data_IF_043866985755
#
_entry.id   IF_043866985755
#
_cell.length_a   1.000
_cell.length_b   1.000
_cell.length_c   1.000
_cell.angle_alpha   90.00
_cell.angle_beta   90.00
_cell.angle_gamma   90.00
#
_symmetry.space_group_name_H-M   'P 1'
#
loop_
_entity.id
_entity.type
_entity.pdbx_description
1 polymer ?
#
# COMPACT_ATOMS: atom_id res chain seq x y z
N UNK A 1 30.20 48.63 18.32
CA UNK A 1 30.06 47.88 17.08
C UNK A 1 31.21 46.76 16.44
N UNK A 2 31.42 45.74 16.49
CA UNK A 2 32.72 44.96 16.59
C UNK A 2 31.72 43.48 15.30
N UNK A 3 32.27 43.72 14.61
CA UNK A 3 32.35 42.58 13.52
C UNK A 3 33.25 41.51 13.54
N UNK A 4 31.97 40.72 13.66
CA UNK A 4 32.95 39.24 13.62
C UNK A 4 33.18 38.28 12.18
N UNK A 5 34.50 38.38 12.12
CA UNK A 5 34.84 37.82 10.18
C UNK A 5 34.36 36.03 10.68
N UNK A 6 33.73 35.90 9.63
CA UNK A 6 33.19 34.26 9.74
C UNK A 6 34.85 33.61 8.35
N UNK A 7 35.13 31.91 9.19
CA UNK A 7 36.19 31.75 8.23
C UNK A 7 35.39 31.31 7.21
N UNK A 8 36.40 30.58 6.11
CA UNK A 8 36.35 30.28 4.76
C UNK A 8 35.72 28.73 4.64
N UNK A 9 34.85 28.31 4.19
CA UNK A 9 33.86 27.14 3.82
C UNK A 9 34.92 26.32 2.69
N UNK A 10 35.85 25.34 3.28
CA UNK A 10 36.77 24.43 2.27
C UNK A 10 35.46 23.55 1.43
N UNK A 11 35.32 23.98 0.01
CA UNK A 11 34.69 22.39 -0.76
C UNK A 11 35.63 21.62 -0.97
N UNK A 12 35.52 20.67 -0.28
CA UNK A 12 36.31 19.34 -0.66
C UNK A 12 35.46 18.19 -2.04
N UNK A 13 36.01 18.93 -3.08
CA UNK A 13 35.00 18.17 -4.44
C UNK A 13 36.35 16.72 -3.98
N UNK A 14 35.10 15.46 -4.08
CA UNK A 14 35.98 14.22 -4.14
C UNK A 14 35.09 13.40 -5.26
N UNK A 15 36.47 12.72 -6.26
CA UNK A 15 36.21 12.25 -7.79
C UNK A 15 35.96 11.23 -7.68
N UNK A 16 35.24 10.86 -8.91
CA UNK A 16 35.09 9.37 -9.12
C UNK A 16 36.38 8.72 -9.61
N UNK A 17 36.21 7.35 -9.17
CA UNK A 17 36.59 6.28 -9.81
C UNK A 17 35.70 5.02 -10.30
N UNK A 18 35.04 4.89 -10.88
CA UNK A 18 34.59 3.21 -11.65
C UNK A 18 35.52 2.24 -11.81
N UNK A 19 35.46 1.51 -11.16
CA UNK A 19 36.60 0.12 -11.47
C UNK A 19 35.57 -1.19 -11.88
N UNK A 20 35.51 -1.10 -13.29
CA UNK A 20 35.05 -2.23 -13.95
C UNK A 20 36.11 -3.54 -13.97
N UNK A 21 35.41 -4.84 -13.83
CA UNK A 21 36.60 -5.85 -13.60
C UNK A 21 35.55 -6.64 -14.42
N UNK A 22 36.05 -7.75 -15.61
CA UNK A 22 35.12 -8.21 -16.49
C UNK A 22 35.44 -9.63 -15.77
N UNK A 23 34.44 -10.49 -15.51
CA UNK A 23 34.78 -12.09 -15.13
C UNK A 23 34.95 -12.49 -16.32
N UNK A 24 35.69 -13.89 -16.34
CA UNK A 24 35.54 -14.88 -17.76
C UNK A 24 34.21 -15.84 -17.82
N UNK A 25 34.19 -16.02 -18.94
CA UNK A 25 33.07 -17.26 -18.88
C UNK A 25 33.94 -18.52 -19.05
N UNK A 26 33.75 -19.25 -18.27
CA UNK A 26 33.77 -20.80 -18.59
C UNK A 26 32.90 -21.92 -19.09
N UNK A 27 33.03 -22.03 -20.78
CA UNK A 27 32.24 -22.86 -21.18
C UNK A 27 32.67 -24.53 -21.04
N UNK A 28 31.93 -25.12 -20.09
CA UNK A 28 31.99 -26.60 -20.43
C UNK A 28 31.07 -27.19 -21.36
N UNK A 29 31.50 -28.31 -21.96
CA UNK A 29 30.32 -29.10 -22.99
C UNK A 29 30.60 -30.51 -22.24
N UNK A 30 29.35 -30.99 -22.66
CA UNK A 30 28.93 -32.31 -23.00
C UNK A 30 27.89 -33.35 -21.95
N UNK A 31 26.92 -33.66 -22.14
CA UNK A 31 26.42 -34.69 -22.62
C UNK A 31 25.55 -35.54 -21.36
N UNK A 32 24.71 -36.66 -21.59
CA UNK A 32 23.68 -36.59 -22.24
C UNK A 32 22.26 -37.10 -21.82
N UNK A 33 21.36 -36.62 -22.93
CA UNK A 33 19.37 -37.26 -22.63
C UNK A 33 19.53 -38.83 -21.85
N UNK A 34 18.49 -39.27 -21.40
CA UNK A 34 17.63 -39.96 -22.18
C UNK A 34 15.97 -39.85 -21.89
N UNK A 35 15.39 -39.92 -22.77
CA UNK A 35 13.70 -41.04 -23.18
C UNK A 35 12.65 -40.31 -22.85
N UNK A 36 12.03 -40.05 -23.53
CA UNK A 36 10.51 -39.89 -23.86
C UNK A 36 9.48 -40.78 -23.67
N UNK A 37 8.44 -40.24 -22.92
CA UNK A 37 7.03 -40.98 -23.15
C UNK A 37 6.12 -40.28 -23.61
N UNK A 38 5.28 -41.11 -24.69
CA UNK A 38 3.85 -40.44 -25.32
C UNK A 38 3.19 -40.41 -24.23
N UNK A 39 2.24 -39.62 -24.41
CA UNK A 39 0.71 -39.83 -23.70
C UNK A 39 -0.38 -38.83 -24.58
N UNK A 40 -1.04 -39.28 -25.15
CA UNK A 40 -2.19 -38.54 -26.56
C UNK A 40 -3.23 -37.90 -26.07
N UNK A 41 -3.61 -37.06 -26.30
CA UNK A 41 -5.01 -36.69 -27.07
C UNK A 41 -6.02 -35.56 -25.87
N UNK A 42 -6.12 -35.18 -26.62
CA UNK A 42 -7.21 -34.96 -27.22
C UNK A 42 -8.14 -32.96 -27.74
N UNK A 43 -8.21 -32.99 -28.55
CA UNK A 43 -8.80 -31.97 -30.02
C UNK A 43 -9.61 -31.04 -28.69
N UNK A 44 -9.63 -29.48 -29.90
CA UNK A 44 -11.28 -28.48 -29.96
C UNK A 44 -11.08 -26.98 -28.66
N UNK A 45 -10.64 -26.05 -29.42
CA UNK A 45 -11.67 -25.48 -29.98
C UNK A 45 -11.54 -24.03 -29.83
N UNK A 46 -11.41 -23.92 -31.16
CA UNK A 46 -10.60 -22.68 -31.53
C UNK A 46 -11.68 -21.34 -31.03
N UNK A 47 -11.52 -20.53 -30.36
CA UNK A 47 -12.47 -19.53 -29.73
C UNK A 47 -12.01 -17.52 -30.78
N UNK A 48 -12.89 -17.59 -31.79
CA UNK A 48 -12.54 -16.59 -32.62
C UNK A 48 -12.62 -15.34 -31.53
N UNK A 49 -11.26 -14.28 -31.88
CA UNK A 49 -11.12 -13.14 -31.66
C UNK A 49 -12.02 -12.06 -32.40
N UNK A 50 -13.43 -11.85 -31.87
CA UNK A 50 -13.57 -10.43 -31.81
C UNK A 50 -12.92 -9.57 -31.22
N UNK A 51 -13.25 -8.53 -32.42
CA UNK A 51 -12.46 -7.01 -32.37
C UNK A 51 -12.90 -6.47 -31.15
N UNK A 52 -12.43 -5.82 -30.09
CA UNK A 52 -13.09 -4.66 -29.17
C UNK A 52 -12.85 -3.59 -29.72
N UNK A 53 -13.17 -3.11 -31.13
CA UNK A 53 -13.34 -2.24 -31.58
C UNK A 53 -14.67 -1.21 -32.30
N UNK A 54 -15.81 -1.67 -31.57
CA UNK A 54 -16.65 -1.22 -31.51
C UNK A 54 -17.71 -0.77 -30.51
N UNK A 55 -17.11 -0.20 -29.80
CA UNK A 55 -18.13 0.13 -28.43
C UNK A 55 -17.64 1.75 -28.20
N UNK A 56 -16.88 2.14 -28.74
CA UNK A 56 -16.73 3.48 -28.94
C UNK A 56 -17.44 4.10 -29.91
N UNK A 57 -18.72 4.07 -30.23
CA UNK A 57 -20.06 4.99 -31.26
C UNK A 57 -21.12 5.16 -30.80
N UNK A 58 -21.17 5.54 -29.75
CA UNK A 58 -22.91 5.93 -29.01
C UNK A 58 -22.61 7.49 -29.43
N UNK A 59 -23.13 7.51 -31.26
CA UNK A 59 -22.94 8.90 -31.83
C UNK A 59 -24.33 8.93 -30.82
N UNK A 60 -24.63 9.17 -29.91
CA UNK A 60 -25.84 10.51 -29.17
C UNK A 60 -25.80 11.44 -30.20
N UNK A 61 -26.70 11.82 -31.06
CA UNK A 61 -27.06 12.62 -32.13
C UNK A 61 -27.94 12.96 -31.45
N UNK A 62 -28.12 13.47 -29.93
CA UNK A 62 -29.66 14.23 -29.35
C UNK A 62 -28.80 15.87 -29.66
N UNK A 63 -29.32 16.47 -31.01
CA UNK A 63 -29.16 18.12 -30.79
C UNK A 63 -28.82 18.57 -29.63
N UNK A 64 -27.89 19.09 -30.01
CA UNK A 64 -26.50 19.85 -28.42
C UNK A 64 -27.99 20.79 -28.09
N UNK A 65 -27.97 19.53 -26.96
CA UNK A 65 -28.33 21.03 -25.32
C UNK A 65 -27.61 21.70 -24.62
N UNK A 66 -26.61 22.83 -25.31
CA UNK A 66 -25.77 23.71 -24.79
C UNK A 66 -26.29 23.83 -23.39
N UNK A 67 -25.18 23.13 -22.48
CA UNK A 67 -25.23 23.49 -21.02
C UNK A 67 -24.52 24.66 -20.99
N UNK A 68 -25.61 25.46 -21.48
CA UNK A 68 -25.31 27.08 -20.79
C UNK A 68 -25.46 27.51 -19.64
N UNK A 69 -24.41 28.30 -18.73
CA UNK A 69 -24.59 28.45 -17.60
C UNK A 69 -24.99 30.40 -17.76
N UNK A 70 -26.20 31.20 -17.71
CA UNK A 70 -26.47 32.63 -17.89
C UNK A 70 -25.43 33.19 -16.21
N UNK A 71 -25.01 33.79 -16.60
CA UNK A 71 -24.52 35.03 -15.41
C UNK A 71 -25.37 35.80 -15.08
N UNK A 72 -25.10 36.82 -13.86
CA UNK A 72 -25.75 37.86 -13.61
C UNK A 72 -25.57 39.52 -14.56
N UNK A 73 -24.73 39.22 -14.87
CA UNK A 73 -24.27 40.00 -16.41
C UNK A 73 -25.25 39.97 -17.21
N UNK A 74 -25.55 38.61 -17.57
CA UNK A 74 -26.43 38.00 -19.04
C UNK A 74 -25.97 37.82 -20.04
N UNK A 75 -24.06 37.70 -19.54
CA UNK A 75 -23.56 36.64 -20.44
C UNK A 75 -23.78 35.26 -20.50
N UNK A 76 -23.52 34.32 -21.55
CA UNK A 76 -23.68 32.78 -21.21
C UNK A 76 -22.29 32.30 -21.59
N UNK A 77 -22.42 31.28 -20.47
CA UNK A 77 -20.77 30.10 -20.49
C UNK A 77 -21.12 29.46 -20.87
N UNK A 78 -20.47 28.69 -22.24
CA UNK A 78 -20.70 27.27 -22.56
C UNK A 78 -19.78 26.05 -21.14
N UNK A 79 -20.70 25.17 -20.68
CA UNK A 79 -19.36 24.56 -19.91
C UNK A 79 -18.49 23.39 -20.37
N UNK A 80 -18.81 23.29 -21.79
CA UNK A 80 -17.96 22.44 -22.28
C UNK A 80 -16.25 22.67 -22.87
N UNK A 81 -16.28 24.06 -22.59
CA UNK A 81 -15.46 24.42 -22.64
C UNK A 81 -14.17 24.17 -22.17
N UNK A 82 -12.79 23.39 -22.20
CA UNK A 82 -11.72 22.91 -21.70
C UNK A 82 -11.34 24.09 -20.26
N UNK A 83 -11.73 25.16 -20.89
CA UNK A 83 -10.73 26.27 -19.73
C UNK A 83 -12.05 27.64 -19.74
N UNK A 84 -12.76 26.95 -18.68
CA UNK A 84 -13.28 28.19 -18.27
C UNK A 84 -12.54 29.63 -17.33
N UNK A 85 -13.18 30.81 -18.18
CA UNK A 85 -12.33 32.00 -17.51
C UNK A 85 -12.99 31.75 -15.86
N UNK A 86 -11.75 32.33 -15.07
CA UNK A 86 -11.73 32.33 -13.43
C UNK A 86 -12.58 33.56 -13.64
N UNK A 87 -13.52 33.80 -13.98
CA UNK A 87 -14.13 35.50 -13.75
C UNK A 87 -14.99 35.26 -12.25
N UNK A 88 -15.00 36.32 -11.71
CA UNK A 88 -15.37 36.40 -10.10
C UNK A 88 -16.99 36.04 -10.09
N UNK A 89 -17.35 36.24 -11.17
CA UNK A 89 -18.89 35.87 -11.47
C UNK A 89 -19.36 34.44 -11.54
N UNK A 90 -17.99 33.72 -12.26
CA UNK A 90 -18.19 32.11 -12.43
C UNK A 90 -18.02 31.54 -10.78
N UNK A 91 -16.30 32.24 -10.49
CA UNK A 91 -16.36 31.95 -8.79
C UNK A 91 -17.72 32.25 -7.80
N UNK A 92 -18.66 32.91 -8.43
CA UNK A 92 -19.61 33.41 -7.29
C UNK A 92 -21.23 32.08 -7.59
N UNK A 93 -21.28 32.48 -8.51
CA UNK A 93 -22.29 31.13 -9.34
C UNK A 93 -21.85 29.87 -8.94
N UNK A 94 -20.70 29.49 -8.62
CA UNK A 94 -20.34 28.21 -8.12
C UNK A 94 -20.29 27.86 -6.61
N UNK A 95 -20.01 29.25 -5.75
CA UNK A 95 -20.14 29.16 -3.93
C UNK A 95 -21.81 29.06 -4.31
N UNK A 96 -22.62 29.54 -5.04
CA UNK A 96 -24.07 29.86 -4.67
C UNK A 96 -24.88 28.02 -4.94
N UNK A 97 -24.27 27.48 -6.32
CA UNK A 97 -24.67 26.36 -6.63
C UNK A 97 -24.25 25.26 -5.16
N UNK A 98 -23.12 25.43 -4.94
CA UNK A 98 -22.43 24.53 -3.79
C UNK A 98 -23.27 24.38 -2.38
N UNK A 99 -23.72 25.75 -2.28
CA UNK A 99 -24.72 26.20 -0.89
C UNK A 99 -25.98 25.29 -1.62
N UNK A 100 -26.36 25.37 -2.46
CA UNK A 100 -27.84 24.94 -2.84
C UNK A 100 -27.61 23.17 -1.89
N UNK A 101 -26.59 22.48 -3.36
CA UNK A 101 -26.68 21.48 -2.93
C UNK A 101 -26.17 20.94 -1.56
N UNK A 102 -25.65 21.65 -0.63
CA UNK A 102 -25.69 21.35 0.97
C UNK A 102 -26.71 21.69 1.08
N UNK A 103 -27.58 22.13 1.29
CA UNK A 103 -28.67 22.35 1.86
C UNK A 103 -29.85 21.20 1.36
N UNK A 104 -29.72 20.84 -0.17
CA UNK A 104 -30.53 19.61 -0.58
C UNK A 104 -29.86 18.50 0.25
N UNK A 105 -28.72 17.93 0.78
CA UNK A 105 -27.88 17.17 1.09
C UNK A 105 -28.55 17.16 3.11
N UNK A 106 -28.28 18.54 3.74
CA UNK A 106 -29.14 18.57 4.88
C UNK A 106 -30.77 18.58 5.06
N UNK A 107 -31.45 18.61 3.71
CA UNK A 107 -33.05 18.33 3.40
C UNK A 107 -33.23 17.00 3.41
N UNK A 108 -32.35 15.89 3.22
CA UNK A 108 -32.64 14.71 2.62
C UNK A 108 -32.87 13.83 4.19
N UNK A 109 -34.06 13.81 4.25
CA UNK A 109 -33.91 12.36 5.27
C UNK A 109 -33.45 11.16 5.02
N UNK A 110 -32.34 10.75 6.51
CA UNK A 110 -31.86 9.58 6.39
C UNK A 110 -32.63 8.15 5.83
N UNK A 111 -32.57 8.18 4.76
CA UNK A 111 -33.25 6.48 4.17
C UNK A 111 -33.29 5.39 5.10
N UNK A 112 -34.18 5.41 5.50
CA UNK A 112 -34.81 4.49 6.90
C UNK A 112 -34.66 2.47 6.02
N UNK A 113 -33.01 2.21 6.49
CA UNK A 113 -33.41 0.90 6.20
C UNK A 113 -34.17 -0.02 6.51
N UNK A 114 -35.27 -0.35 5.69
CA UNK A 114 -35.96 -1.64 5.38
C UNK A 114 -35.56 -2.93 6.51
N UNK A 115 -36.38 -2.84 7.47
CA UNK A 115 -36.31 -4.09 7.70
C UNK A 115 -36.49 -4.72 7.01
N UNK A 116 -36.51 -6.39 6.30
CA UNK A 116 -37.37 -7.43 6.47
C UNK A 116 -36.64 -8.95 6.31
N UNK A 117 -37.69 -9.27 7.00
CA UNK A 117 -37.20 -10.69 7.06
C UNK A 117 -38.15 -12.09 6.69
N UNK A 118 -38.05 -13.06 6.33
CA UNK A 118 -38.24 -14.27 6.22
C UNK A 118 -39.27 -14.99 4.71
N UNK A 119 -37.80 -15.90 3.83
CA UNK A 119 -38.01 -17.02 3.62
C UNK A 119 -39.52 -17.21 2.02
N UNK A 120 -38.78 -17.16 0.86
CA UNK A 120 -39.05 -18.63 0.17
C UNK A 120 -39.04 -18.24 -1.15
N UNK A 121 -38.30 -19.14 -1.74
CA UNK A 121 -38.13 -19.98 -3.41
C UNK A 121 -39.00 -19.39 -4.49
N UNK A 122 -37.72 -18.65 -5.31
CA UNK A 122 -37.76 -19.07 -7.04
C UNK A 122 -36.32 -18.44 -7.62
N UNK A 123 -35.02 -19.44 -7.77
CA UNK A 123 -34.02 -19.00 -9.03
C UNK A 123 -34.83 -18.95 -10.24
N UNK A 124 -34.86 -18.02 -11.74
CA UNK A 124 -33.26 -17.98 -11.83
C UNK A 124 -32.83 -16.66 -12.48
N UNK A 125 -31.22 -16.47 -12.28
CA UNK A 125 -30.41 -15.58 -12.59
C UNK A 125 -30.49 -15.30 -14.10
N UNK A 126 -29.24 -13.98 -14.88
CA UNK A 126 -28.35 -13.37 -14.09
C UNK A 126 -27.64 -11.92 -14.52
N UNK A 127 -27.03 -10.90 -13.50
CA UNK A 127 -26.27 -9.98 -14.02
C UNK A 127 -26.60 -8.75 -14.07
N UNK A 128 -25.78 -7.32 -14.33
CA UNK A 128 -24.59 -7.02 -12.83
C UNK A 128 -24.48 -5.58 -13.24
N UNK A 129 -23.90 -5.07 -12.17
CA UNK A 129 -23.29 -3.83 -11.84
C UNK A 129 -23.33 -2.81 -12.39
N UNK A 130 -23.79 -1.79 -11.43
CA UNK A 130 -22.80 -0.14 -11.88
C UNK A 130 -22.66 0.61 -10.49
N UNK A 131 -21.65 1.23 -10.26
CA UNK A 131 -20.86 2.35 -9.81
C UNK A 131 -21.11 2.21 -8.40
N UNK A 132 -19.98 1.47 -7.31
CA UNK A 132 -19.22 2.59 -6.77
C UNK A 132 -18.46 3.33 -6.39
N UNK A 133 -18.98 4.77 -6.53
CA UNK A 133 -18.40 6.05 -6.10
C UNK A 133 -17.74 6.04 -5.37
N UNK A 134 -16.41 6.35 -5.46
CA UNK A 134 -15.20 6.72 -4.64
C UNK A 134 -15.39 8.26 -4.38
N UNK A 135 -16.56 8.62 -2.95
CA UNK A 135 -16.51 9.89 -2.74
C UNK A 135 -17.29 10.15 -1.40
N UNK A 136 -16.66 10.89 -0.37
CA UNK A 136 -17.73 11.00 0.73
C UNK A 136 -17.48 9.41 1.07
N UNK A 137 -16.27 8.70 2.31
CA UNK A 137 -16.30 7.91 3.04
C UNK A 137 -16.62 9.52 4.49
N UNK A 138 -18.09 9.41 4.68
CA UNK A 138 -18.61 10.36 6.00
C UNK A 138 -17.73 10.21 7.12
N UNK A 139 -17.21 11.49 7.71
CA UNK A 139 -16.70 11.47 9.24
C UNK A 139 -17.31 11.18 10.19
N UNK A 140 -18.27 9.74 10.16
CA UNK A 140 -18.79 8.90 11.29
C UNK A 140 -17.45 8.38 11.68
N UNK A 141 -17.64 8.83 13.18
CA UNK A 141 -16.56 8.44 14.23
C UNK A 141 -16.65 7.07 14.55
N UNK A 142 -15.38 6.45 14.14
CA UNK A 142 -15.83 5.06 14.16
C UNK A 142 -16.24 4.05 15.31
N UNK A 143 -17.19 3.34 14.98
CA UNK A 143 -18.16 3.06 16.45
C UNK A 143 -17.07 2.37 17.63
N UNK A 144 -16.71 2.36 18.72
CA UNK A 144 -16.51 1.59 19.48
C UNK A 144 -16.19 0.13 19.21
N UNK A 145 -16.87 -0.40 18.86
CA UNK A 145 -16.62 -1.63 18.58
C UNK A 145 -15.98 -2.19 17.31
N UNK A 146 -15.39 -1.71 16.25
CA UNK A 146 -15.07 -1.65 15.48
C UNK A 146 -13.18 -1.19 16.17
N UNK A 147 -13.42 -0.06 16.69
CA UNK A 147 -11.89 0.39 17.13
C UNK A 147 -11.73 -0.83 18.04
N UNK A 148 -12.33 -1.46 18.76
CA UNK A 148 -11.55 -2.70 19.79
C UNK A 148 -11.17 -3.92 18.67
N UNK A 149 -12.29 -4.01 17.64
CA UNK A 149 -11.58 -5.35 16.99
C UNK A 149 -10.44 -4.95 16.05
N UNK A 150 -10.14 -3.72 15.72
CA UNK A 150 -8.50 -2.98 14.88
C UNK A 150 -7.94 -3.18 16.33
N UNK A 151 -7.80 -2.84 17.28
CA UNK A 151 -6.98 -2.88 18.39
C UNK A 151 -6.72 -4.71 19.05
N UNK A 152 -7.39 -5.55 18.79
CA UNK A 152 -7.09 -6.90 18.70
C UNK A 152 -6.52 -7.27 17.74
N UNK A 153 -6.28 -6.87 16.59
CA UNK A 153 -5.61 -7.66 15.06
C UNK A 153 -4.47 -6.80 15.55
N UNK A 154 -4.15 -4.90 15.81
CA UNK A 154 -2.87 -4.90 15.63
C UNK A 154 -2.28 -5.37 16.59
N UNK A 155 -3.29 -6.30 17.99
CA UNK A 155 -2.15 -6.94 19.14
C UNK A 155 -2.38 -8.26 18.58
N UNK A 156 -2.82 -9.30 17.61
CA UNK A 156 -2.51 -10.23 17.20
C UNK A 156 -0.89 -10.20 16.22
N UNK A 157 -1.15 -8.68 15.12
CA UNK A 157 0.26 -8.83 14.39
C UNK A 157 1.40 -8.77 15.11
N UNK A 158 1.33 -7.81 16.11
CA UNK A 158 2.77 -7.41 16.99
C UNK A 158 3.06 -8.89 17.73
N UNK A 159 1.88 -9.44 18.27
CA UNK A 159 2.50 -10.75 18.98
C UNK A 159 2.71 -11.91 17.55
N UNK A 160 2.52 -11.66 16.74
CA UNK A 160 3.06 -12.76 16.05
C UNK A 160 3.92 -12.14 15.51
N UNK A 161 4.52 -11.05 15.49
CA UNK A 161 6.41 -10.10 14.75
C UNK A 161 6.94 -11.10 15.98
N UNK A 162 6.37 -10.67 17.30
CA UNK A 162 7.54 -10.94 18.32
C UNK A 162 7.79 -12.93 18.72
N UNK A 163 7.00 -13.80 17.97
CA UNK A 163 6.95 -14.68 18.03
C UNK A 163 8.30 -15.35 16.38
N UNK A 164 7.50 -14.44 15.60
CA UNK A 164 8.67 -15.07 14.17
C UNK A 164 10.11 -14.13 15.17
N UNK A 165 10.34 -13.50 15.62
CA UNK A 165 11.61 -12.90 15.51
C UNK A 165 12.35 -14.19 16.56
N UNK A 166 11.52 -14.95 17.28
CA UNK A 166 12.15 -15.70 18.30
C UNK A 166 12.56 -17.28 17.82
N UNK A 167 11.91 -17.11 16.08
CA UNK A 167 12.23 -18.89 15.88
C UNK A 167 13.59 -19.08 15.18
N UNK A 168 14.06 -20.07 15.11
CA UNK A 168 15.44 -20.21 15.06
C UNK A 168 15.89 -19.77 13.12
N UNK A 169 14.61 -19.38 12.47
CA UNK A 169 14.86 -18.74 11.61
C UNK A 169 15.23 -17.70 10.99
N UNK A 170 15.32 -16.67 12.44
CA UNK A 170 16.18 -15.18 12.38
C UNK A 170 16.94 -15.27 13.32
N UNK A 171 18.23 -15.36 12.97
CA UNK A 171 19.57 -15.85 13.84
C UNK A 171 20.32 -14.43 14.00
N UNK A 172 20.27 -13.26 14.46
CA UNK A 172 20.74 -12.46 14.83
C UNK A 172 22.54 -12.54 15.17
N UNK A 173 22.71 -11.94 14.61
CA UNK A 173 24.12 -11.55 15.03
C UNK A 173 24.75 -10.44 15.42
N UNK A 174 26.19 -10.21 15.72
CA UNK A 174 26.86 -8.83 15.70
C UNK A 174 26.63 -8.10 14.82
N UNK A 175 26.35 -8.44 13.43
CA UNK A 175 25.93 -7.97 12.47
C UNK A 175 25.30 -6.98 12.30
N UNK A 176 25.51 -5.32 12.35
CA UNK A 176 24.03 -4.55 12.61
C UNK A 176 23.77 -5.11 10.65
N UNK A 177 23.57 -5.77 10.44
CA UNK A 177 22.89 -5.68 9.02
C UNK A 177 21.19 -5.91 9.06
N UNK A 178 20.03 -5.08 8.53
CA UNK A 178 18.91 -5.42 9.27
C UNK A 178 18.49 -6.47 8.33
N UNK A 179 17.32 -7.07 8.92
CA UNK A 179 17.05 -8.51 8.87
C UNK A 179 15.56 -7.80 8.39
N UNK A 180 14.88 -8.65 6.99
CA UNK A 180 13.51 -8.34 6.79
C UNK A 180 13.01 -9.36 7.53
N UNK A 181 11.87 -9.21 8.18
CA UNK A 181 10.72 -10.39 8.74
C UNK A 181 9.59 -9.96 8.24
N UNK A 182 8.77 -11.42 7.62
CA UNK A 182 7.78 -10.99 6.74
C UNK A 182 6.96 -12.38 7.02
N UNK A 183 5.22 -11.66 7.22
CA UNK A 183 4.52 -12.84 7.71
C UNK A 183 3.10 -12.17 6.88
N UNK A 184 2.29 -13.22 6.97
CA UNK A 184 0.82 -12.78 6.33
C UNK A 184 -0.42 -12.57 7.34
N UNK A 185 -1.24 -11.90 6.82
CA UNK A 185 -2.37 -11.90 7.81
C UNK A 185 -3.24 -11.72 6.69
N UNK A 186 -4.75 -12.33 7.08
CA UNK A 186 -6.14 -11.81 6.01
C UNK A 186 -6.76 -11.01 6.92
N UNK A 187 -7.17 -10.15 5.93
CA UNK A 187 -7.41 -8.98 6.48
C UNK A 187 -8.83 -8.25 5.59
N UNK A 188 -9.89 -8.04 5.95
CA UNK A 188 -10.95 -7.03 5.05
C UNK A 188 -10.43 -5.78 4.97
N UNK A 189 -10.60 -5.53 3.85
CA UNK A 189 -10.40 -4.35 3.11
C UNK A 189 -10.58 -2.81 3.81
N UNK A 190 -11.69 -2.82 4.20
CA UNK A 190 -12.37 -1.57 5.47
C UNK A 190 -11.20 -1.50 6.76
N UNK A 191 -11.16 -2.76 7.15
CA UNK A 191 -10.09 -2.85 8.64
C UNK A 191 -8.85 -2.24 7.94
N UNK A 192 -8.13 -2.65 6.72
CA UNK A 192 -6.92 -2.62 6.56
C UNK A 192 -6.75 -1.11 6.13
N UNK A 193 -7.35 -0.20 5.58
CA UNK A 193 -8.00 1.22 4.81
C UNK A 193 -7.94 1.76 6.11
N UNK A 194 -8.41 1.35 7.58
CA UNK A 194 -8.66 1.85 8.63
C UNK A 194 -7.61 2.22 9.25
N UNK A 195 -6.92 1.07 9.47
CA UNK A 195 -5.84 1.29 10.80
C UNK A 195 -4.39 1.42 9.63
N UNK A 196 -3.98 1.01 8.39
CA UNK A 196 -3.00 1.66 7.92
C UNK A 196 -2.60 3.06 6.98
N UNK A 197 -3.99 3.20 6.29
CA UNK A 197 -4.07 4.57 5.84
C UNK A 197 -4.70 5.79 6.10
N UNK A 198 -5.84 5.16 7.22
CA UNK A 198 -6.64 6.45 7.45
C UNK A 198 -6.15 6.92 8.82
N UNK A 199 -6.16 6.19 10.17
CA UNK A 199 -5.21 6.09 11.15
C UNK A 199 -4.17 6.96 11.21
N UNK A 200 -3.46 6.80 10.12
CA UNK A 200 -1.70 6.87 10.12
C UNK A 200 -1.21 7.55 8.96
N UNK A 201 -1.02 8.88 9.34
CA UNK A 201 -0.53 10.07 8.65
C UNK A 201 0.75 9.78 8.42
N UNK A 202 1.61 9.19 9.30
CA UNK A 202 2.68 8.70 8.94
C UNK A 202 3.05 7.71 8.09
N UNK A 203 2.17 6.81 6.78
CA UNK A 203 2.38 6.29 6.43
C UNK A 203 2.17 6.77 4.71
N UNK A 204 3.60 6.53 3.82
CA UNK A 204 3.41 6.68 2.69
C UNK A 204 3.41 5.60 1.75
N UNK A 205 2.02 5.80 1.12
CA UNK A 205 1.08 4.96 -0.03
C UNK A 205 1.81 5.23 -1.37
N UNK A 206 2.93 3.84 -1.61
CA UNK A 206 3.07 3.86 -2.82
C UNK A 206 2.13 3.46 -3.78
N UNK A 207 1.33 2.31 -3.48
CA UNK A 207 0.51 2.25 -4.83
C UNK A 207 -0.96 2.21 -3.70
N UNK A 208 -1.92 2.48 -4.01
CA UNK A 208 -2.31 2.65 -5.35
C UNK A 208 -2.41 4.25 -5.31
N UNK A 209 -1.48 5.15 -5.97
CA UNK A 209 -1.63 6.59 -6.76
C UNK A 209 -1.75 7.17 -7.79
N UNK A 210 -2.58 8.35 -8.27
CA UNK A 210 -2.62 8.75 -9.64
C UNK A 210 -1.57 8.63 -10.29
N UNK A 211 -0.28 9.18 -9.99
CA UNK A 211 0.41 9.02 -10.68
C UNK A 211 1.22 7.56 -10.95
N UNK A 212 0.90 6.94 -10.47
CA UNK A 212 1.38 5.06 -9.80
C UNK A 212 0.39 3.82 -9.77
N UNK A 213 0.70 3.42 -10.67
CA UNK A 213 -0.67 2.17 -11.05
C UNK A 213 -2.35 2.86 -9.93
N UNK A 214 -2.90 3.69 -10.90
CA UNK A 214 -4.64 4.17 -9.97
C UNK A 214 -5.50 2.85 -9.72
N UNK A 215 -5.57 2.11 -10.67
CA UNK A 215 -6.25 1.36 -10.50
C UNK A 215 -5.52 -0.27 -10.00
N UNK A 216 -4.78 -0.08 -8.75
CA UNK A 216 -3.95 -1.55 -8.61
C UNK A 216 -4.73 -2.00 -7.52
N UNK A 217 -4.90 -3.08 -8.11
CA UNK A 217 -5.66 -4.18 -6.77
C UNK A 217 -4.49 -4.37 -5.38
N UNK A 218 -3.55 -3.83 -5.36
CA UNK A 218 -2.46 -3.97 -4.60
C UNK A 218 -2.03 -2.76 -4.00
N UNK A 219 -2.45 -2.68 -2.87
CA UNK A 219 -1.82 -1.54 -2.05
C UNK A 219 -0.50 -1.69 -1.47
N UNK A 220 0.43 -0.77 -1.72
CA UNK A 220 1.38 -0.61 -1.25
C UNK A 220 2.01 0.60 -0.11
N UNK A 221 2.12 0.47 1.33
CA UNK A 221 2.58 1.55 2.31
C UNK A 221 3.45 1.25 3.33
N UNK A 222 4.51 2.39 2.97
CA UNK A 222 5.60 2.17 3.39
C UNK A 222 5.72 3.16 5.16
N UNK A 223 6.13 2.76 5.92
CA UNK A 223 6.60 3.66 7.54
C UNK A 223 8.05 3.59 8.08
N UNK A 224 8.00 4.56 8.20
CA UNK A 224 9.63 5.03 9.16
C UNK A 224 9.03 4.59 10.69
N UNK A 225 10.61 3.95 11.67
CA UNK A 225 10.23 3.76 12.80
C UNK A 225 9.04 4.71 13.67
N UNK A 226 8.79 6.10 13.61
CA UNK A 226 7.87 6.47 14.01
C UNK A 226 6.80 6.09 13.76
N UNK A 227 6.24 5.95 12.71
CA UNK A 227 4.84 5.47 11.88
C UNK A 227 4.89 4.16 12.30
N UNK A 228 5.52 3.31 12.71
CA UNK A 228 5.18 2.18 13.01
C UNK A 228 4.60 1.95 14.81
N UNK A 229 5.15 3.04 15.38
CA UNK A 229 4.96 3.07 16.67
C UNK A 229 3.89 3.98 17.03
N UNK A 230 3.29 4.84 16.15
CA UNK A 230 1.66 5.33 15.85
C UNK A 230 0.78 4.23 15.50
N UNK A 231 1.70 3.06 14.42
CA UNK A 231 0.51 2.18 13.85
C UNK A 231 -0.20 0.78 15.11
N UNK A 232 1.14 0.72 15.90
CA UNK A 232 1.10 -0.28 17.25
C UNK A 232 0.67 0.49 18.14
N UNK A 233 0.71 1.97 18.38
CA UNK A 233 0.51 2.47 19.78
C UNK A 233 0.77 1.78 21.40
N UNK A 234 -0.35 1.50 21.46
CA UNK A 234 -0.04 1.15 22.94
C UNK A 234 0.72 -0.33 23.11
N UNK A 235 0.52 -0.98 21.95
CA UNK A 235 1.10 -2.66 21.98
C UNK A 235 2.59 -2.50 21.28
N UNK A 236 3.16 -1.50 20.50
CA UNK A 236 3.97 -1.17 20.95
C UNK A 236 5.22 -1.43 21.58
N UNK A 237 6.20 -2.27 21.81
CA UNK A 237 6.77 -3.02 22.74
C UNK A 237 8.59 -3.63 22.37
N UNK A 238 9.22 -3.43 23.34
CA UNK A 238 10.80 -3.48 23.13
C UNK A 238 10.50 -5.38 22.64
N UNK A 239 11.16 -5.02 21.14
CA UNK A 239 11.75 -6.25 20.31
C UNK A 239 12.87 -7.47 21.38
N UNK A 240 12.52 -8.14 20.89
CA UNK A 240 13.73 -9.24 21.71
C UNK A 240 13.82 -10.47 20.56
N UNK A 241 14.78 -10.88 20.30
CA UNK A 241 15.36 -11.79 19.86
C UNK A 241 16.42 -12.64 19.93
N UNK A 242 16.60 -13.71 19.32
CA UNK A 242 17.84 -14.86 19.69
C UNK A 242 19.39 -14.28 18.91
N UNK A 243 19.82 -14.11 19.80
CA UNK A 243 21.74 -13.68 19.32
C UNK A 243 22.19 -15.48 18.69
N UNK A 244 22.67 -15.28 17.74
CA UNK A 244 23.73 -16.57 17.69
C UNK A 244 25.42 -16.04 17.66
N UNK A 245 26.16 -16.67 17.79
CA UNK A 245 27.30 -16.35 17.55
C UNK A 245 28.13 -16.37 16.17
N UNK A 246 29.14 -15.85 15.38
CA UNK A 246 29.55 -15.84 14.09
C UNK A 246 30.17 -17.18 14.26
N UNK A 247 29.85 -18.00 13.49
CA UNK A 247 30.25 -19.48 13.30
C UNK A 247 31.88 -18.78 11.68
N UNK A 248 32.86 -19.41 11.92
CA UNK A 248 34.03 -19.14 11.47
C UNK A 248 34.93 -19.87 11.22
N UNK A 249 35.42 -19.69 10.03
CA UNK A 249 36.46 -20.77 9.75
C UNK A 249 38.08 -20.99 10.43
N UNK A 250 37.85 -20.25 11.38
CA UNK A 250 38.90 -20.43 12.46
C UNK A 250 38.50 -21.41 14.13
N UNK A 251 36.90 -20.96 14.26
CA UNK A 251 36.19 -21.21 14.96
C UNK A 251 35.74 -22.96 15.03
N UNK A 252 36.26 -23.76 15.49
CA UNK A 252 35.92 -24.85 15.73
C UNK A 252 34.78 -25.58 15.81
N UNK A 253 33.64 -24.60 15.96
CA UNK A 253 32.22 -24.79 16.42
C UNK A 253 31.29 -24.83 15.23
N UNK A 254 30.41 -25.73 15.49
CA UNK A 254 29.21 -26.31 14.82
C UNK A 254 28.60 -24.80 14.59
N UNK A 255 28.00 -24.78 13.46
CA UNK A 255 26.72 -23.86 12.91
C UNK A 255 26.76 -22.81 13.84
N UNK A 256 27.09 -21.67 14.33
CA UNK A 256 26.79 -20.32 15.33
C UNK A 256 25.91 -21.31 16.27
N UNK A 257 26.16 -21.22 17.94
CA UNK A 257 25.60 -21.61 18.54
C UNK A 257 24.90 -20.46 19.30
N UNK A 258 23.67 -20.56 19.61
CA UNK A 258 22.46 -19.72 20.29
C UNK A 258 23.45 -18.97 21.81
N UNK A 259 23.63 -17.77 21.84
CA UNK A 259 24.51 -17.19 22.77
C UNK A 259 23.71 -16.60 24.10
N UNK A 260 22.53 -16.11 23.70
CA UNK A 260 21.42 -15.25 24.27
C UNK A 260 20.37 -14.82 23.66
N UNK A 261 19.57 -13.80 24.34
CA UNK A 261 19.00 -12.92 23.70
C UNK A 261 19.45 -11.48 23.65
N UNK A 262 19.04 -10.65 22.12
CA UNK A 262 19.71 -9.36 21.96
C UNK A 262 18.20 -8.69 21.98
N UNK A 263 17.99 -6.98 22.07
CA UNK A 263 16.97 -5.92 21.39
C UNK A 263 17.11 -5.82 20.36
N UNK A 264 15.60 -5.64 20.06
CA UNK A 264 16.12 -5.43 18.69
C UNK A 264 15.06 -3.93 18.07
N UNK A 265 15.67 -3.19 17.17
CA UNK A 265 15.45 -2.11 16.88
C UNK A 265 14.61 -2.66 15.39
N UNK A 266 13.49 -1.72 15.19
CA UNK A 266 12.50 -1.30 13.60
C UNK A 266 13.03 -0.51 12.82
N UNK A 267 13.40 -0.30 12.01
CA UNK A 267 13.79 0.23 11.25
C UNK A 267 12.57 1.26 10.21
N UNK A 268 11.88 0.11 9.85
CA UNK A 268 10.79 0.53 8.84
C UNK A 268 10.26 -0.92 8.51
N UNK A 269 8.39 -0.64 8.43
CA UNK A 269 7.85 -1.41 7.63
C UNK A 269 7.11 -1.41 6.46
N UNK A 270 6.72 -2.06 5.50
CA UNK A 270 6.17 -2.15 4.45
C UNK A 270 5.16 -3.48 4.21
N UNK A 271 4.17 -2.65 4.37
CA UNK A 271 2.75 -3.48 4.23
C UNK A 271 2.07 -3.09 2.96
N UNK A 272 1.83 -4.84 2.17
CA UNK A 272 1.34 -4.40 0.90
C UNK A 272 0.33 -5.47 1.60
N UNK A 273 -0.89 -4.98 1.21
CA UNK A 273 -2.42 -5.56 0.93
C UNK A 273 -2.89 -5.71 -0.72
N UNK A 274 -3.48 -7.07 -0.91
CA UNK A 274 -3.97 -7.86 -2.13
C UNK A 274 -5.37 -7.25 -1.84
N UNK A 275 -6.43 -6.88 -2.66
CA UNK A 275 -8.08 -6.68 -2.41
C UNK A 275 -8.47 -8.08 -2.76
N UNK A 276 -7.47 -8.64 -4.19
CA UNK A 276 -8.33 -9.74 -4.23
C UNK A 276 -7.96 -10.96 -3.70
N UNK A 277 -7.03 -11.20 -2.97
CA UNK A 277 -6.91 -12.23 -1.99
C UNK A 277 -7.19 -11.89 -0.46
N UNK A 278 -7.25 -10.63 0.14
CA UNK A 278 -7.59 -10.22 1.02
C UNK A 278 -6.57 -10.30 2.10
N UNK A 279 -5.41 -10.58 1.49
CA UNK A 279 -3.86 -10.78 1.73
C UNK A 279 -3.31 -9.65 2.23
N UNK A 280 -2.58 -9.24 3.96
CA UNK A 280 -1.81 -8.51 4.26
C UNK A 280 -0.61 -8.97 4.50
N UNK A 281 0.47 -8.76 3.84
CA UNK A 281 1.29 -8.88 3.88
C UNK A 281 2.66 -7.75 4.79
N UNK A 282 3.44 -8.14 6.14
CA UNK A 282 3.71 -7.13 7.06
C UNK A 282 5.28 -7.43 6.28
N UNK A 283 6.22 -6.40 5.69
CA UNK A 283 7.55 -6.93 5.98
C UNK A 283 8.33 -5.88 6.95
N UNK A 284 8.62 -6.29 8.02
CA UNK A 284 9.85 -5.55 9.00
C UNK A 284 11.02 -5.56 8.93
N UNK A 285 11.51 -4.18 8.48
CA UNK A 285 13.20 -4.17 8.98
C UNK A 285 13.97 -3.99 10.16
N UNK A 286 14.01 -5.22 10.52
CA UNK A 286 14.66 -4.91 12.17
C UNK A 286 16.46 -5.29 12.22
N UNK A 287 16.94 -4.50 13.16
CA UNK A 287 18.58 -4.30 13.29
C UNK A 287 18.67 -4.94 15.10
N UNK A 288 19.74 -5.53 15.04
CA UNK A 288 20.21 -5.20 16.75
C UNK A 288 20.53 -4.21 17.18
N UNK A 289 19.79 -3.41 18.08
CA UNK A 289 20.50 -2.66 18.74
C UNK A 289 21.74 -2.35 19.42
N UNK A 290 22.15 -3.56 19.65
CA UNK A 290 23.48 -3.61 20.63
C UNK A 290 24.59 -3.00 20.04
N UNK A 291 24.78 -1.44 20.17
CA UNK A 291 25.28 -0.76 19.46
C UNK A 291 27.49 -1.15 20.02
N UNK A 292 27.33 -2.05 20.89
CA UNK A 292 28.66 -2.26 21.20
C UNK A 292 29.27 -2.87 20.10
N UNK A 293 28.80 -3.37 19.62
CA UNK A 293 29.66 -4.42 17.66
C UNK A 293 29.70 -3.58 16.97
N UNK A 294 28.49 -2.86 16.31
CA UNK A 294 28.86 -1.82 15.66
C UNK A 294 29.81 -0.65 15.51
N UNK A 295 31.06 -0.71 16.05
CA UNK A 295 32.00 0.03 15.53
C UNK A 295 33.32 -0.09 15.42
N UNK A 296 33.57 -1.23 14.26
CA UNK A 296 34.79 -1.22 14.00
C UNK A 296 34.76 -1.37 12.34
#
# INVERSE_FOLDING_TARGET
>A
MSAQLLPPIAVLASASAASSSPFPVDVTPGAPAPAAKKGKGKENTALQQTSLASFVNTDASGKGKKRSLTLANGSNIDLNEKALPATKEVVEAMRLRIIELEDELAGQPPAKKARTSKAAAKEPEPTPASSSSLTALATSKPSAQEVKKNDALIKKMWTRLQKELKTDAYKFRYECKAKTVRFEEVIEEAEFKRIFVLSNPHGRIVQPRPDNKPNSTVWIVEYSDEGVRDVFGKHYKDLKGNLYSMGGILAQFEKGKKMGTCDLEILGLNVNYSTNTMKCALKFEVVNEDKRYCGW
#
